data_IF_338685876569
#
_entry.id   IF_338685876569
#
_cell.length_a   1.000
_cell.length_b   1.000
_cell.length_c   1.000
_cell.angle_alpha   90.00
_cell.angle_beta   90.00
_cell.angle_gamma   90.00
#
_symmetry.space_group_name_H-M   'P 1'
#
loop_
_entity.id
_entity.type
_entity.pdbx_description
1 polymer ?
#
# COMPACT_ATOMS: atom_id res chain seq x y z
N UNK A 1 -0.11 -3.89 -16.98
CA UNK A 1 -0.26 -2.71 -16.91
C UNK A 1 -1.21 -2.25 -15.71
N UNK A 2 -0.17 -1.54 -14.69
CA UNK A 2 -0.75 -1.05 -13.82
C UNK A 2 -2.13 0.24 -14.27
N UNK A 3 -2.90 0.65 -13.55
CA UNK A 3 -3.57 1.40 -13.95
C UNK A 3 -3.63 2.80 -13.33
N UNK A 4 -3.17 3.75 -13.72
CA UNK A 4 -2.45 5.27 -13.60
C UNK A 4 -3.39 6.51 -13.26
N UNK A 5 -3.98 6.04 -12.04
CA UNK A 5 -5.32 6.98 -12.06
C UNK A 5 -4.88 9.08 -12.37
N UNK A 6 -3.63 8.96 -11.85
CA UNK A 6 -3.33 10.52 -12.36
C UNK A 6 -2.72 10.61 -13.73
N UNK A 7 -2.91 9.56 -14.82
CA UNK A 7 -2.06 9.82 -15.76
C UNK A 7 -4.03 10.01 -16.41
N UNK A 8 -4.08 11.69 -16.77
CA UNK A 8 -5.60 12.00 -17.77
C UNK A 8 -5.92 10.88 -19.31
N UNK A 9 -4.92 10.68 -20.08
CA UNK A 9 -5.33 9.59 -20.76
C UNK A 9 -5.95 7.86 -20.80
N UNK A 10 -5.77 7.81 -18.99
CA UNK A 10 -6.41 6.49 -18.37
C UNK A 10 -7.58 6.95 -18.79
N UNK A 11 -8.71 6.84 -19.63
CA UNK A 11 -10.49 6.70 -19.63
C UNK A 11 -10.69 5.50 -19.51
N UNK A 12 -10.03 4.29 -19.76
CA UNK A 12 -10.57 3.16 -19.38
C UNK A 12 -10.01 1.94 -18.25
N UNK A 13 -9.99 3.28 -16.97
CA UNK A 13 -9.74 2.71 -16.08
C UNK A 13 -11.24 1.79 -15.05
N UNK A 14 -12.73 2.41 -15.41
CA UNK A 14 -13.42 2.16 -14.64
C UNK A 14 -14.06 0.63 -15.21
N UNK A 15 -13.98 0.38 -16.40
CA UNK A 15 -13.78 -1.01 -17.36
C UNK A 15 -13.05 -1.61 -16.87
N UNK A 16 -11.50 -1.69 -16.37
CA UNK A 16 -10.51 -2.17 -16.09
C UNK A 16 -10.96 -3.04 -14.75
N UNK A 17 -11.40 -1.96 -14.03
CA UNK A 17 -11.46 -2.22 -12.18
C UNK A 17 -13.03 -2.95 -12.41
N UNK A 18 -13.75 -2.93 -13.20
CA UNK A 18 -14.95 -3.92 -13.36
C UNK A 18 -14.57 -5.25 -13.67
N UNK A 19 -14.06 -5.22 -14.49
CA UNK A 19 -13.30 -6.99 -14.84
C UNK A 19 -12.21 -7.25 -13.58
N UNK A 20 -11.57 -6.44 -12.68
CA UNK A 20 -10.96 -6.38 -11.85
C UNK A 20 -11.93 -7.41 -10.09
N UNK A 21 -12.90 -6.37 -10.08
CA UNK A 21 -14.04 -6.71 -9.18
C UNK A 21 -14.61 -8.09 -9.65
N UNK A 22 -14.77 -8.10 -10.86
CA UNK A 22 -15.34 -9.61 -11.21
C UNK A 22 -15.02 -10.49 -10.72
N UNK A 23 -13.43 -10.63 -11.49
CA UNK A 23 -12.62 -11.54 -11.27
C UNK A 23 -12.05 -11.87 -9.42
N UNK A 24 -12.10 -10.44 -9.17
CA UNK A 24 -12.32 -11.04 -7.32
C UNK A 24 -13.13 -11.29 -6.77
N UNK A 25 -14.34 -10.94 -6.91
CA UNK A 25 -15.46 -11.59 -6.59
C UNK A 25 -15.65 -13.27 -6.94
N UNK A 26 -15.43 -13.55 -8.23
CA UNK A 26 -15.22 -14.91 -8.42
C UNK A 26 -14.57 -16.08 -7.41
N UNK A 27 -13.00 -15.27 -7.64
CA UNK A 27 -11.85 -15.79 -6.76
C UNK A 27 -12.21 -15.90 -5.11
N UNK A 28 -13.13 -15.01 -4.45
CA UNK A 28 -13.46 -14.59 -3.40
C UNK A 28 -12.23 -13.97 -2.69
N UNK A 29 -11.89 -13.38 -3.53
CA UNK A 29 -10.51 -12.42 -2.88
C UNK A 29 -10.94 -11.41 -1.53
N UNK A 30 -11.15 -11.05 -0.16
CA UNK A 30 -10.87 -10.28 0.46
C UNK A 30 -10.98 -8.70 0.05
N UNK A 31 -10.27 -8.45 -0.45
CA UNK A 31 -9.95 -6.95 -1.51
C UNK A 31 -8.98 -6.75 -2.41
N UNK A 32 -9.07 -5.66 -2.64
CA UNK A 32 -8.40 -5.10 -3.93
C UNK A 32 -7.65 -4.19 -3.82
N UNK A 33 -6.56 -4.05 -4.11
CA UNK A 33 -5.19 -2.85 -3.48
C UNK A 33 -5.52 -2.00 -4.91
N UNK A 34 -5.86 -0.84 -4.55
CA UNK A 34 -5.34 0.04 -5.85
C UNK A 34 -4.57 1.59 -5.42
N UNK A 35 -3.81 1.39 -6.43
CA UNK A 35 -2.54 2.40 -6.53
C UNK A 35 -3.58 3.91 -6.50
N UNK A 36 -3.09 5.57 -6.06
CA UNK A 36 -3.52 6.17 -6.45
C UNK A 36 -2.97 6.99 -7.81
N UNK A 37 -1.74 6.77 -7.86
CA UNK A 37 -0.91 7.18 -9.32
C UNK A 37 0.39 5.73 -9.33
N UNK A 38 0.84 6.61 -10.49
CA UNK A 38 1.99 5.27 -10.52
C UNK A 38 3.01 6.55 -11.25
N UNK A 39 2.57 7.50 -12.22
CA UNK A 39 3.36 8.75 -12.60
C UNK A 39 2.43 9.80 -12.47
N UNK A 40 2.97 11.45 -12.76
CA UNK A 40 1.86 12.28 -12.29
C UNK A 40 2.79 13.49 -13.17
N UNK A 41 1.92 14.53 -14.12
CA UNK A 41 2.34 15.85 -14.70
C UNK A 41 0.90 16.83 -14.24
N UNK A 42 1.65 18.17 -13.97
CA UNK A 42 0.96 19.22 -14.20
C UNK A 42 0.96 19.78 -12.95
N UNK A 43 -0.12 20.43 -12.62
CA UNK A 43 -0.76 21.13 -10.74
C UNK A 43 -1.29 19.79 -10.52
N UNK A 44 -0.18 20.08 -9.34
CA UNK A 44 -0.80 18.36 -8.34
C UNK A 44 -2.07 18.69 -8.09
N UNK A 45 -2.52 19.97 -7.54
CA UNK A 45 -4.30 20.06 -6.68
C UNK A 45 -5.38 19.54 -7.80
N UNK A 46 -4.87 20.09 -9.11
CA UNK A 46 -5.70 19.50 -10.25
C UNK A 46 -5.62 18.06 -10.41
N UNK A 47 -4.55 17.12 -10.09
CA UNK A 47 -3.81 15.89 -10.02
C UNK A 47 -4.24 15.10 -8.91
N UNK A 48 -4.44 15.66 -7.69
CA UNK A 48 -4.93 14.82 -6.65
C UNK A 48 -6.52 14.93 -7.03
N UNK A 49 -7.35 15.71 -7.26
CA UNK A 49 -8.29 16.34 -7.61
C UNK A 49 -9.43 15.18 -8.79
N UNK A 50 -8.23 14.66 -10.02
CA UNK A 50 -8.57 14.02 -10.31
C UNK A 50 -8.54 12.53 -9.98
N UNK A 51 -7.52 12.11 -9.48
CA UNK A 51 -7.67 10.55 -8.72
C UNK A 51 -8.86 10.42 -7.80
N UNK A 52 -9.02 11.88 -7.00
CA UNK A 52 -10.00 11.56 -5.59
C UNK A 52 -11.44 11.59 -6.35
N UNK A 53 -11.90 11.92 -7.94
CA UNK A 53 -13.01 11.73 -8.91
C UNK A 53 -12.58 10.19 -9.16
N UNK A 54 -12.00 9.51 -9.56
CA UNK A 54 -11.73 8.45 -10.41
C UNK A 54 -11.60 7.12 -8.89
N UNK A 55 -11.00 7.56 -7.87
CA UNK A 55 -11.27 6.51 -6.47
C UNK A 55 -12.83 6.56 -6.32
N UNK A 56 -13.45 7.30 -6.05
CA UNK A 56 -15.07 7.32 -5.93
C UNK A 56 -15.94 6.65 -6.62
N UNK A 57 -15.19 7.06 -8.07
CA UNK A 57 -16.24 6.28 -8.96
C UNK A 57 -15.81 4.65 -9.00
N UNK A 58 -14.45 4.25 -8.83
CA UNK A 58 -13.83 2.68 -8.41
C UNK A 58 -14.77 2.17 -7.56
N UNK A 59 -14.82 2.75 -6.06
CA UNK A 59 -15.17 2.42 -5.05
C UNK A 59 -16.73 2.27 -5.26
N UNK A 60 -17.45 3.16 -6.04
CA UNK A 60 -18.59 2.97 -6.74
C UNK A 60 -19.04 1.47 -7.21
N UNK A 61 -18.23 1.29 -8.17
CA UNK A 61 -18.49 0.07 -8.79
C UNK A 61 -17.70 -1.18 -7.81
N UNK A 62 -16.79 -1.31 -7.23
CA UNK A 62 -16.47 -2.39 -6.16
C UNK A 62 -17.32 -2.93 -5.16
N UNK A 63 -18.35 -1.86 -4.98
CA UNK A 63 -19.58 -1.61 -4.28
C UNK A 63 -20.22 -2.85 -4.97
N UNK A 64 -20.53 -2.68 -6.28
CA UNK A 64 -21.68 -3.24 -7.37
C UNK A 64 -21.12 -4.99 -7.03
N UNK A 65 -20.04 -5.12 -7.28
CA UNK A 65 -19.32 -6.48 -6.88
C UNK A 65 -19.54 -7.24 -5.47
N UNK A 66 -19.57 -6.45 -4.22
CA UNK A 66 -19.32 -6.42 -2.85
C UNK A 66 -18.18 -6.93 -2.65
N UNK A 67 -17.26 -6.07 -3.19
CA UNK A 67 -15.44 -6.13 -3.21
C UNK A 67 -14.88 -5.27 -2.20
N UNK A 68 -13.92 -5.37 -1.34
CA UNK A 68 -13.26 -4.62 -0.65
C UNK A 68 -12.43 -3.69 -1.18
N UNK A 69 -12.26 -2.34 -0.94
CA UNK A 69 -10.99 -1.56 -1.88
C UNK A 69 -10.21 -1.44 -0.48
N UNK A 70 -8.59 -1.35 -0.68
CA UNK A 70 -7.39 -0.79 0.20
C UNK A 70 -6.95 -0.20 -1.01
N UNK A 71 -6.82 1.29 -0.28
CA UNK A 71 -5.94 2.64 -0.82
C UNK A 71 -4.67 1.71 -0.38
N UNK A 72 -3.31 1.94 -1.17
CA UNK A 72 -1.86 2.10 -1.12
C UNK A 72 -0.86 3.13 -1.39
N UNK A 73 0.15 3.70 -0.32
CA UNK A 73 0.85 4.36 -0.02
C UNK A 73 1.92 4.45 -1.59
N UNK A 74 1.83 4.72 -2.37
CA UNK A 74 2.53 4.91 -3.62
C UNK A 74 3.24 6.52 -3.80
N UNK A 75 3.99 6.18 -4.66
CA UNK A 75 5.14 7.37 -5.41
C UNK A 75 6.02 7.56 -4.68
N UNK A 76 7.62 7.87 -4.99
CA UNK A 76 8.35 7.68 -4.29
C UNK A 76 9.10 9.46 -4.66
N UNK A 77 9.22 10.31 -3.32
CA UNK A 77 9.80 11.33 -3.32
C UNK A 77 11.23 11.71 -4.33
N UNK A 78 12.09 10.56 -4.27
CA UNK A 78 13.51 10.61 -4.79
C UNK A 78 13.14 10.36 -6.71
N UNK A 79 12.04 9.46 -6.92
CA UNK A 79 11.72 9.31 -8.40
C UNK A 79 10.74 10.82 -8.84
N UNK A 80 10.41 11.84 -8.03
CA UNK A 80 9.29 12.38 -8.18
C UNK A 80 7.99 12.11 -8.75
N UNK A 81 7.65 11.14 -7.81
CA UNK A 81 6.08 9.83 -8.29
C UNK A 81 5.39 10.49 -6.92
N UNK A 82 5.62 11.22 -6.16
CA UNK A 82 5.11 11.12 -4.86
C UNK A 82 3.86 12.32 -5.02
N UNK A 83 2.97 12.22 -5.17
CA UNK A 83 1.34 12.48 -5.56
C UNK A 83 1.12 13.34 -4.21
N UNK A 84 0.99 12.20 -3.41
CA UNK A 84 0.41 12.03 -1.84
C UNK A 84 1.43 11.69 -1.32
N UNK A 85 1.83 13.02 -0.43
CA UNK A 85 2.81 12.65 0.94
C UNK A 85 1.79 12.60 2.22
N UNK A 86 2.25 12.18 3.05
CA UNK A 86 1.85 12.06 4.68
C UNK A 86 0.72 12.48 4.70
N UNK A 87 0.76 14.18 4.60
CA UNK A 87 -0.43 14.96 5.03
C UNK A 87 -1.78 14.72 4.22
N UNK A 88 -1.38 14.85 2.59
CA UNK A 88 -2.08 14.18 2.10
C UNK A 88 -3.22 12.93 1.93
N UNK A 89 -1.81 12.17 1.92
CA UNK A 89 -2.27 10.38 1.91
C UNK A 89 -3.58 10.42 3.21
N UNK A 90 -3.18 11.09 4.79
CA UNK A 90 -4.37 11.03 5.29
C UNK A 90 -5.79 11.80 5.22
N UNK A 91 -5.16 13.23 4.46
CA UNK A 91 -6.65 13.75 4.14
C UNK A 91 -6.88 13.29 3.36
N UNK A 92 -6.81 12.36 2.06
CA UNK A 92 -7.62 11.81 1.30
C UNK A 92 -8.42 10.42 1.62
N UNK A 93 -7.61 9.79 2.96
CA UNK A 93 -8.30 8.77 3.42
C UNK A 93 -9.80 9.60 4.36
N UNK A 94 -9.63 10.83 4.75
CA UNK A 94 -10.60 11.37 5.47
C UNK A 94 -11.87 11.67 5.07
N UNK A 95 -11.53 11.54 3.14
CA UNK A 95 -12.45 11.76 1.99
C UNK A 95 -13.80 10.49 1.77
N UNK A 96 -12.46 9.41 2.49
CA UNK A 96 -13.10 7.64 1.60
C UNK A 96 -13.01 7.05 3.28
N UNK A 97 -13.88 7.27 4.16
CA UNK A 97 -13.94 6.64 5.43
C UNK A 97 -14.32 5.40 5.57
N UNK A 98 -14.87 4.77 4.74
CA UNK A 98 -15.50 3.50 4.59
C UNK A 98 -13.80 2.44 3.94
N UNK A 99 -13.00 3.05 3.32
CA UNK A 99 -11.67 2.12 2.51
C UNK A 99 -10.68 2.08 3.45
N UNK A 100 -10.55 0.71 3.37
CA UNK A 100 -9.04 0.41 3.88
C UNK A 100 -7.60 0.59 3.51
N UNK A 101 -6.92 0.58 4.44
CA UNK A 101 -5.43 1.03 4.15
C UNK A 101 -4.73 -0.31 3.80
N UNK A 102 -3.70 -0.37 2.89
CA UNK A 102 -2.35 -0.87 2.36
C UNK A 102 -1.13 -0.04 2.96
N UNK A 103 -1.00 -0.17 4.01
CA UNK A 103 0.52 0.65 4.50
C UNK A 103 1.64 -0.28 3.69
N UNK A 104 2.66 0.32 2.56
CA UNK A 104 3.65 -0.20 2.13
C UNK A 104 4.89 0.82 2.78
N UNK A 105 5.56 -0.57 3.38
CA UNK A 105 6.82 0.14 4.35
C UNK A 105 7.59 0.22 3.84
N UNK A 106 8.07 -0.03 2.52
CA UNK A 106 9.48 0.52 1.89
C UNK A 106 9.30 1.97 0.79
N UNK A 107 7.85 2.16 0.61
CA UNK A 107 7.31 3.50 0.18
C UNK A 107 7.37 4.17 1.39
N UNK A 108 6.66 4.39 2.65
CA UNK A 108 6.36 5.33 4.03
C UNK A 108 7.99 5.46 4.51
N UNK A 109 9.34 4.39 4.33
CA UNK A 109 10.55 4.87 4.52
C UNK A 109 11.22 5.38 3.99
N UNK A 110 11.45 5.43 2.09
CA UNK A 110 11.86 5.69 1.45
C UNK A 110 11.41 7.84 1.08
N UNK A 111 10.17 8.13 1.47
CA UNK A 111 9.42 9.24 2.02
C UNK A 111 9.90 9.82 3.08
N UNK A 112 10.10 9.40 4.27
CA UNK A 112 10.91 9.40 5.33
C UNK A 112 9.75 9.82 6.66
N UNK A 113 9.04 8.64 6.49
CA UNK A 113 7.79 8.59 7.50
C UNK A 113 7.92 7.87 8.60
N UNK A 114 7.08 8.87 9.68
CA UNK A 114 7.15 7.68 11.12
C UNK A 114 6.43 6.44 10.61
N UNK A 115 6.75 5.25 10.63
CA UNK A 115 5.84 4.17 10.30
C UNK A 115 4.80 3.96 11.43
N UNK A 116 5.60 3.48 12.65
CA UNK A 116 4.67 3.50 13.78
C UNK A 116 3.75 4.32 14.25
N UNK A 117 4.34 5.87 13.70
CA UNK A 117 2.99 6.66 13.74
C UNK A 117 1.80 6.71 13.32
N UNK A 118 2.49 6.41 11.71
CA UNK A 118 1.19 6.38 10.88
C UNK A 118 0.23 5.08 10.85
N UNK A 119 0.76 3.95 11.61
CA UNK A 119 0.16 2.71 12.22
C UNK A 119 -0.57 2.86 13.24
N UNK A 120 -0.57 3.54 13.90
CA UNK A 120 -0.83 4.24 14.92
C UNK A 120 -2.30 5.06 14.77
N UNK A 121 -2.28 5.76 13.58
CA UNK A 121 -3.13 6.89 13.32
C UNK A 121 -4.33 6.15 12.37
N UNK A 122 -3.60 5.46 11.60
CA UNK A 122 -4.59 4.57 10.97
C UNK A 122 -5.39 3.57 11.42
N UNK A 123 -4.70 2.85 12.53
CA UNK A 123 -5.57 1.41 13.50
C UNK A 123 -6.12 0.93 12.77
N UNK A 124 -7.67 0.57 12.86
CA UNK A 124 -8.33 -0.41 12.22
C UNK A 124 -8.41 -0.46 11.18
N UNK A 125 -8.35 0.90 10.39
CA UNK A 125 -8.46 0.68 8.88
C UNK A 125 -7.31 0.84 7.95
N UNK A 126 -5.89 0.28 9.02
CA UNK A 126 -4.89 -1.12 8.46
C UNK A 126 -5.42 -2.18 8.18
N UNK A 127 -5.25 -2.79 7.20
CA UNK A 127 -5.68 -3.91 6.48
C UNK A 127 -4.72 -4.73 6.05
N UNK A 128 -4.02 -4.10 5.84
CA UNK A 128 -2.69 -4.74 5.24
C UNK A 128 -1.48 -4.44 5.27
N UNK A 129 -0.57 -5.01 4.76
CA UNK A 129 1.00 -4.38 4.63
C UNK A 129 1.76 -4.73 3.86
N UNK A 130 2.39 -4.57 3.12
CA UNK A 130 3.55 -4.67 1.80
C UNK A 130 4.81 -4.68 2.99
N UNK A 131 5.53 -5.57 3.06
CA UNK A 131 6.61 -5.30 4.37
C UNK A 131 7.95 -6.29 3.03
N UNK A 132 8.64 -4.88 3.44
CA UNK A 132 10.06 -4.90 2.39
C UNK A 132 11.09 -3.81 2.95
N UNK A 133 12.31 -4.22 3.21
CA UNK A 133 13.01 -3.58 3.65
C UNK A 133 13.95 -2.39 2.51
N UNK A 134 14.46 -1.19 3.00
CA UNK A 134 15.48 -0.41 2.13
C UNK A 134 16.47 0.74 2.81
N UNK A 135 16.77 1.31 1.91
CA UNK A 135 18.15 2.10 2.61
C UNK A 135 17.27 2.80 3.05
N UNK A 136 16.10 4.01 3.06
CA UNK A 136 16.14 4.91 2.95
C UNK A 136 16.13 6.09 1.34
N UNK A 137 16.85 5.53 0.73
CA UNK A 137 16.95 5.95 -0.59
C UNK A 137 16.18 5.58 -1.89
N UNK A 138 16.09 4.59 -1.86
CA UNK A 138 15.50 3.70 -2.90
C UNK A 138 14.65 2.87 -2.84
N UNK A 139 13.64 2.35 -3.42
CA UNK A 139 12.76 1.17 -3.54
C UNK A 139 13.48 -0.12 -3.42
N UNK A 140 14.38 -1.13 -2.52
CA UNK A 140 15.10 -1.84 -2.84
C UNK A 140 14.46 -3.24 -2.86
N UNK A 141 13.36 -3.46 -2.04
CA UNK A 141 12.70 -4.60 -1.98
C UNK A 141 13.19 -5.71 -1.22
N UNK A 142 14.29 -5.12 -0.27
CA UNK A 142 15.34 -6.02 0.68
C UNK A 142 13.84 -6.81 1.52
N UNK A 143 15.04 -8.63 1.99
CA UNK A 143 14.32 -8.79 3.18
C UNK A 143 14.03 -8.31 4.04
N UNK A 144 13.46 -8.32 4.81
CA UNK A 144 13.26 -7.36 6.67
C UNK A 144 14.81 -7.94 7.52
N UNK A 145 15.33 -6.71 7.25
CA UNK A 145 16.68 -6.77 8.27
C UNK A 145 17.81 -6.13 7.50
N UNK A 146 18.11 -6.23 6.72
CA UNK A 146 19.26 -5.82 5.37
C UNK A 146 18.72 -4.45 4.80
N UNK A 147 17.64 -3.74 5.45
CA UNK A 147 17.74 -2.27 5.32
C UNK A 147 18.31 -1.41 6.47
N UNK A 148 17.49 -0.51 6.53
CA UNK A 148 17.28 0.47 8.31
C UNK A 148 16.28 0.82 8.41
N UNK A 149 14.64 -0.04 7.96
CA UNK A 149 13.47 0.14 8.87
C UNK A 149 14.01 -0.25 9.83
N UNK A 150 13.03 0.19 11.16
CA UNK A 150 13.34 0.22 12.25
C UNK A 150 11.90 -0.87 12.53
N UNK A 151 12.48 -2.56 12.44
CA UNK A 151 11.25 -3.58 12.05
C UNK A 151 10.90 -3.74 14.10
N UNK A 152 11.45 -3.78 15.06
CA UNK A 152 10.70 -3.79 15.96
C UNK A 152 10.11 -2.72 16.29
N UNK A 153 10.13 -1.65 16.32
CA UNK A 153 9.26 -0.02 16.43
C UNK A 153 7.64 -1.18 15.28
N UNK A 154 8.08 -1.55 14.00
CA UNK A 154 7.06 -1.68 13.09
C UNK A 154 6.50 -2.85 13.67
N UNK A 155 6.63 -4.23 14.28
CA UNK A 155 6.03 -4.61 15.24
C UNK A 155 5.22 -4.72 16.19
N UNK A 156 5.71 -3.71 17.34
CA UNK A 156 5.11 -3.34 18.00
C UNK A 156 3.95 -2.13 18.03
N UNK A 157 3.83 -1.79 17.22
CA UNK A 157 3.05 -1.18 16.90
C UNK A 157 2.36 -1.27 16.11
N UNK A 158 1.90 -2.56 14.91
CA UNK A 158 1.23 -3.51 14.10
C UNK A 158 0.40 -4.46 15.43
N UNK A 159 1.48 -4.88 16.66
CA UNK A 159 0.36 -5.64 17.42
C UNK A 159 -0.56 -5.13 18.68
N UNK A 160 0.29 -3.84 18.77
CA UNK A 160 -1.02 -2.36 19.64
C UNK A 160 -1.95 -2.30 18.80
N UNK A 161 -1.77 -1.63 17.54
CA UNK A 161 -2.28 -0.81 16.46
C UNK A 161 -3.49 -1.27 15.80
N UNK A 162 -2.97 -2.59 15.21
CA UNK A 162 -3.15 -3.33 13.80
C UNK A 162 -3.07 -4.22 14.13
N UNK A 163 -3.35 -5.36 15.36
CA UNK A 163 -3.25 -6.78 15.26
C UNK A 163 -4.12 -7.72 13.95
N UNK A 164 -4.74 -7.08 13.45
CA UNK A 164 -5.66 -8.41 12.22
C UNK A 164 -5.13 -7.77 11.00
N UNK A 165 -4.00 -6.53 10.75
CA UNK A 165 -3.33 -6.44 9.29
C UNK A 165 -2.60 -7.43 8.96
N UNK A 166 -3.37 -7.98 7.50
CA UNK A 166 -2.10 -8.73 6.71
C UNK A 166 -0.76 -8.45 6.73
N UNK A 167 0.22 -9.43 6.66
CA UNK A 167 1.47 -9.08 6.86
C UNK A 167 1.65 -9.80 5.28
N UNK A 168 1.87 -9.05 4.60
CA UNK A 168 2.58 -9.76 2.71
C UNK A 168 4.16 -9.54 2.51
N UNK A 169 5.15 -10.36 2.39
CA UNK A 169 6.50 -9.96 2.56
C UNK A 169 6.64 -10.05 0.85
N UNK A 170 6.96 -9.44 0.40
CA UNK A 170 7.37 -8.34 -0.81
C UNK A 170 9.05 -7.98 -1.06
N UNK A 171 9.63 -9.50 -1.44
CA UNK A 171 10.98 -9.03 -1.98
C UNK A 171 10.65 -9.70 -3.14
N UNK A 172 12.02 -8.68 -3.82
CA UNK A 172 12.08 -8.94 -5.07
C UNK A 172 13.79 -10.00 -5.02
N UNK A 173 14.23 -10.44 -4.36
CA UNK A 173 15.24 -10.80 -4.26
C UNK A 173 16.03 -11.39 -3.01
N UNK A 174 16.70 -11.67 -2.81
CA UNK A 174 17.14 -12.54 -1.05
C UNK A 174 17.24 -13.98 -0.84
N UNK A 175 16.27 -14.44 -1.72
CA UNK A 175 16.36 -16.38 -1.61
C UNK A 175 16.52 -17.11 -2.59
N UNK A 176 17.22 -17.94 -2.87
CA UNK A 176 17.31 -18.89 -3.56
C UNK A 176 15.89 -20.12 -4.22
N UNK A 177 15.66 -20.06 -3.02
CA UNK A 177 14.73 -21.40 -2.32
C UNK A 177 13.41 -21.11 -1.67
N UNK A 178 12.40 -21.68 -1.98
CA UNK A 178 11.16 -21.25 -1.18
C UNK A 178 11.42 -22.24 0.79
N UNK A 179 12.00 -22.97 0.75
CA UNK A 179 12.90 -23.52 2.17
C UNK A 179 13.22 -22.18 2.80
N UNK A 180 14.34 -21.32 1.92
CA UNK A 180 15.26 -20.70 2.23
C UNK A 180 14.02 -19.01 3.05
N UNK A 181 13.20 -18.96 1.92
CA UNK A 181 11.97 -17.88 2.46
C UNK A 181 11.20 -18.41 3.76
N UNK A 182 10.57 -19.73 3.84
CA UNK A 182 10.25 -20.11 4.75
C UNK A 182 11.34 -20.12 6.05
N UNK A 183 12.52 -20.36 6.35
CA UNK A 183 13.58 -20.42 7.63
C UNK A 183 13.12 -19.00 8.08
N UNK A 184 13.52 -17.93 6.98
CA UNK A 184 13.53 -16.22 7.20
C UNK A 184 12.12 -16.22 8.07
N UNK A 185 11.17 -16.44 7.33
CA UNK A 185 9.96 -16.47 8.12
C UNK A 185 10.01 -17.04 9.27
N UNK A 186 10.25 -17.97 9.91
CA UNK A 186 9.78 -18.43 11.40
C UNK A 186 11.39 -17.60 12.01
N UNK A 187 12.52 -17.56 11.55
CA UNK A 187 13.33 -16.22 12.44
C UNK A 187 12.56 -14.68 12.48
N UNK A 188 11.90 -14.59 11.80
CA UNK A 188 11.27 -13.35 12.39
C UNK A 188 9.81 -13.55 13.31
N UNK A 189 9.46 -14.63 13.21
CA UNK A 189 8.27 -15.01 14.28
C UNK A 189 8.80 -14.86 15.41
N UNK A 190 9.95 -15.92 15.43
CA UNK A 190 10.44 -15.89 16.83
C UNK A 190 11.22 -14.45 17.22
N UNK A 191 11.94 -13.69 16.55
CA UNK A 191 12.28 -12.79 16.45
C UNK A 191 11.77 -11.19 17.04
N UNK A 192 10.16 -11.27 16.64
CA UNK A 192 9.18 -10.43 16.86
C UNK A 192 7.91 -11.05 17.84
N UNK A 193 7.89 -11.90 17.90
CA UNK A 193 6.83 -12.91 18.89
C UNK A 193 5.57 -12.73 17.63
N UNK A 194 5.71 -13.23 16.93
CA UNK A 194 4.50 -13.24 15.99
C UNK A 194 3.99 -13.83 16.15
#
# INVERSE_FOLDING_TARGET
MAVNLADKKCKNYAKIFAKTFAYAKEIKAGFVVVHTNEAWQGEREQVQNLVIRRLRNIIEIAEQYNVKVLIENVGLRPKQSLLFDLPDFMALLEVFTEVGVLLDTGHAHVNGWDIPAVIKALGKRLKACHLHDNGGAGDEHLPIGQGSINWEAYFKAIQKHAPKSIQVLEYCRGFESAAGLEQHIEELKVKYKL
#
